data_IF_081203058882
#
_entry.id   IF_081203058882
#
_cell.length_a   1.000
_cell.length_b   1.000
_cell.length_c   1.000
_cell.angle_alpha   90.00
_cell.angle_beta   90.00
_cell.angle_gamma   90.00
#
_symmetry.space_group_name_H-M   'P 1'
#
loop_
_entity.id
_entity.type
_entity.pdbx_description
1 polymer ?
#
# COMPACT_ATOMS: atom_id res chain seq x y z
N UNK A 1 13.44 3.40 17.11
CA UNK A 1 11.74 3.24 16.77
C UNK A 1 11.81 1.44 17.35
N UNK A 2 11.43 1.46 18.96
CA UNK A 2 11.33 1.01 19.42
C UNK A 2 10.21 0.29 19.26
N UNK A 3 9.28 -0.88 18.42
CA UNK A 3 7.82 -1.20 17.89
C UNK A 3 7.76 -1.04 16.78
N UNK A 4 8.61 -0.16 15.69
CA UNK A 4 8.66 -0.18 14.22
C UNK A 4 7.71 1.15 13.66
N UNK A 5 7.56 1.01 12.24
CA UNK A 5 6.75 2.09 11.61
C UNK A 5 5.40 2.66 12.54
N UNK A 6 4.52 1.41 12.47
CA UNK A 6 2.91 1.54 12.55
C UNK A 6 2.80 2.11 14.09
N UNK A 7 3.83 1.82 15.46
CA UNK A 7 4.00 2.52 16.37
C UNK A 7 4.22 3.95 16.37
N UNK A 8 5.33 3.91 15.45
CA UNK A 8 5.69 5.64 15.39
C UNK A 8 4.28 6.33 14.59
N UNK A 9 3.56 5.81 13.70
CA UNK A 9 2.39 6.28 13.85
C UNK A 9 1.09 6.53 15.15
N UNK A 10 1.19 5.68 15.66
CA UNK A 10 0.17 5.67 17.19
C UNK A 10 1.21 6.68 17.68
N UNK A 11 2.16 6.80 18.31
CA UNK A 11 2.72 7.43 18.99
C UNK A 11 2.93 9.28 18.52
N UNK A 12 3.44 9.36 17.30
CA UNK A 12 4.28 10.50 16.82
C UNK A 12 3.26 10.87 15.57
N UNK A 13 2.18 10.55 15.45
CA UNK A 13 1.28 10.88 13.56
C UNK A 13 2.61 10.69 12.71
N UNK A 14 2.10 11.40 11.69
CA UNK A 14 2.70 10.98 10.20
C UNK A 14 3.88 12.25 10.05
N UNK A 15 4.22 12.93 10.96
CA UNK A 15 5.27 14.01 11.06
C UNK A 15 6.36 13.46 10.24
N UNK A 16 6.99 14.46 9.56
CA UNK A 16 8.23 13.30 8.43
C UNK A 16 8.77 12.51 7.96
N UNK A 17 6.81 11.71 8.09
CA UNK A 17 6.42 10.77 6.98
C UNK A 17 5.75 11.17 5.68
N UNK A 18 6.53 10.71 4.31
CA UNK A 18 5.79 10.77 2.95
C UNK A 18 5.31 9.63 2.43
N UNK A 19 4.16 9.13 1.82
CA UNK A 19 3.81 8.22 1.32
C UNK A 19 3.06 7.32 2.20
N UNK A 20 2.84 6.13 1.95
CA UNK A 20 2.08 4.83 2.26
C UNK A 20 3.08 3.69 2.88
N UNK A 21 2.64 3.00 4.05
CA UNK A 21 3.65 2.24 4.55
C UNK A 21 3.08 0.75 4.43
N UNK A 22 3.97 0.23 3.51
CA UNK A 22 3.35 -1.49 3.00
C UNK A 22 3.31 -2.36 4.03
N UNK A 23 2.31 -3.24 3.84
CA UNK A 23 1.97 -4.29 5.01
C UNK A 23 1.77 -5.16 4.56
N UNK A 24 2.31 -6.22 5.08
CA UNK A 24 2.52 -7.81 4.78
C UNK A 24 1.07 -8.55 4.92
N UNK A 25 0.00 -7.63 4.63
CA UNK A 25 -1.55 -7.96 4.63
C UNK A 25 -2.19 -8.06 3.25
N UNK A 26 -4.04 -8.04 3.50
CA UNK A 26 -4.86 -7.76 2.14
C UNK A 26 -4.77 -6.10 2.18
N UNK A 27 -4.44 -5.16 3.31
CA UNK A 27 -4.79 -4.00 3.36
C UNK A 27 -3.33 -2.92 2.71
N UNK A 28 -2.52 -3.82 2.18
CA UNK A 28 -1.31 -3.37 0.97
C UNK A 28 -0.29 -2.39 1.69
N UNK A 29 -1.21 -1.26 2.07
CA UNK A 29 -0.26 -0.26 2.67
C UNK A 29 -1.08 0.11 3.93
N UNK A 30 -0.92 1.20 5.03
CA UNK A 30 -1.62 1.81 5.84
C UNK A 30 -0.48 3.61 5.68
N UNK A 31 -2.03 4.39 5.91
CA UNK A 31 -1.54 5.84 5.98
C UNK A 31 -0.84 5.80 7.47
N UNK A 32 -0.44 6.91 7.61
CA UNK A 32 0.15 7.91 8.90
C UNK A 32 -1.15 7.63 10.24
N UNK A 33 -2.05 7.79 9.34
CA UNK A 33 -3.31 7.57 10.56
C UNK A 33 -3.76 6.24 10.81
N UNK A 34 -3.09 5.65 10.41
CA UNK A 34 -3.20 3.29 10.28
C UNK A 34 -4.28 3.11 9.79
N UNK A 35 -4.87 3.83 8.59
CA UNK A 35 -6.15 3.38 8.02
C UNK A 35 -5.57 2.98 6.72
N UNK A 36 -6.18 1.78 5.99
CA UNK A 36 -6.24 1.07 4.92
C UNK A 36 -6.07 2.55 3.53
N UNK A 37 -5.04 1.72 2.57
CA UNK A 37 -5.07 3.30 1.55
C UNK A 37 -5.76 2.35 0.09
N UNK A 38 -5.79 2.76 -0.90
CA UNK A 38 -6.70 2.40 -2.31
C UNK A 38 -5.09 1.95 -2.44
N UNK A 39 -4.26 1.11 -2.27
CA UNK A 39 -3.28 0.55 -2.95
C UNK A 39 -3.50 -0.77 -2.97
N UNK A 40 -3.41 -1.34 -3.90
CA UNK A 40 -3.91 -3.26 -4.26
C UNK A 40 -3.01 -3.75 -4.74
N UNK A 41 -2.53 -5.16 -4.12
CA UNK A 41 -1.53 -5.92 -4.75
C UNK A 41 -1.91 -7.10 -6.02
N UNK A 42 -0.84 -6.52 -6.92
CA UNK A 42 -1.36 -7.13 -8.21
C UNK A 42 -0.81 -9.19 -7.52
N UNK A 43 -1.74 -10.13 -7.99
CA UNK A 43 -1.89 -11.22 -7.73
C UNK A 43 -0.24 -11.82 -8.07
N UNK A 44 -0.26 -11.79 -9.55
CA UNK A 44 0.80 -12.02 -9.96
C UNK A 44 2.75 -11.99 -9.80
N UNK A 45 2.57 -10.41 -9.78
CA UNK A 45 4.12 -9.69 -9.59
C UNK A 45 4.31 -9.44 -8.47
N UNK A 46 2.94 -8.92 -7.50
CA UNK A 46 2.75 -8.89 -5.90
C UNK A 46 3.73 -6.76 -5.58
N UNK A 47 3.06 -6.08 -7.20
CA UNK A 47 3.74 -4.85 -7.08
C UNK A 47 2.08 -4.19 -6.24
N UNK A 48 2.39 -3.15 -5.57
CA UNK A 48 1.43 -2.50 -5.52
C UNK A 48 0.94 -1.64 -6.48
N UNK A 49 -0.22 -1.33 -6.57
CA UNK A 49 -1.07 -0.65 -7.52
C UNK A 49 -1.70 0.33 -7.26
N UNK A 50 -1.59 1.38 -7.60
CA UNK A 50 -2.38 2.95 -7.70
C UNK A 50 -4.14 2.80 -8.05
N UNK A 51 -4.43 3.46 -7.98
CA UNK A 51 -5.91 3.90 -8.42
C UNK A 51 -5.88 4.03 -9.97
N UNK A 52 -4.78 4.59 -10.08
CA UNK A 52 -4.71 4.58 -11.93
C UNK A 52 -4.06 3.57 -12.57
N UNK A 53 -2.66 2.56 -11.67
CA UNK A 53 -2.66 1.26 -12.57
C UNK A 53 -3.48 0.53 -12.90
N UNK A 54 -4.61 0.79 -11.87
CA UNK A 54 -6.07 -0.34 -11.58
C UNK A 54 -6.84 0.34 -12.55
N UNK A 55 -7.10 1.16 -13.19
CA UNK A 55 -7.77 1.77 -14.38
C UNK A 55 -7.03 1.13 -15.63
N UNK A 56 -6.05 0.90 -15.56
CA UNK A 56 -5.60 0.29 -16.83
C UNK A 56 -5.96 -0.72 -17.50
N UNK A 57 -6.33 -0.54 -18.88
CA UNK A 57 -6.41 -2.25 -19.78
C UNK A 57 -5.76 -3.10 -19.41
N UNK A 58 -4.89 -3.09 -18.94
CA UNK A 58 -3.83 -4.04 -18.65
C UNK A 58 -3.96 -4.64 -17.58
N UNK A 59 -4.95 -4.02 -16.40
CA UNK A 59 -5.15 -4.56 -15.66
C UNK A 59 -6.23 -5.34 -15.05
N UNK A 60 -6.23 -6.59 -14.81
CA UNK A 60 -7.22 -7.72 -14.74
C UNK A 60 -7.24 -8.40 -13.51
N UNK A 61 -8.33 -7.78 -12.68
CA UNK A 61 -8.27 -8.35 -11.10
C UNK A 61 -7.40 -9.62 -11.05
N UNK A 62 -6.95 -9.96 -10.01
CA UNK A 62 -6.44 -11.37 -9.41
C UNK A 62 -5.33 -12.21 -10.79
N UNK A 63 -5.23 -11.70 -11.60
CA UNK A 63 -4.49 -12.20 -12.45
C UNK A 63 -3.40 -11.29 -13.39
N UNK A 64 -3.67 -9.91 -13.67
CA UNK A 64 -2.16 -9.17 -14.29
C UNK A 64 -2.37 -7.92 -14.21
N UNK A 65 -1.46 -7.28 -14.13
CA UNK A 65 -1.20 -5.43 -14.04
C UNK A 65 -0.59 -4.98 -14.86
N UNK A 66 -0.52 -3.57 -15.39
CA UNK A 66 0.24 -3.11 -16.26
C UNK A 66 1.78 -3.31 -16.60
N UNK A 67 2.38 -3.82 -15.69
CA UNK A 67 3.98 -4.02 -15.25
C UNK A 67 4.36 -5.67 -15.14
N UNK A 68 3.28 -6.23 -15.55
CA UNK A 68 3.83 -8.38 -16.41
C UNK A 68 2.49 -8.40 -16.65
#
# INVERSE_FOLDING_TARGET
LDGGILKYFEECGGDHYTGDCFVFDQRVALNSQLQETALEQCFACRAALTNDDQKSPHYVPGQSCPYC
#
